data_IF_321899155968
#
_entry.id   IF_321899155968
#
_cell.length_a   1.000
_cell.length_b   1.000
_cell.length_c   1.000
_cell.angle_alpha   90.00
_cell.angle_beta   90.00
_cell.angle_gamma   90.00
#
_symmetry.space_group_name_H-M   'P 1'
#
loop_
_entity.id
_entity.type
_entity.pdbx_description
1 polymer ?
#
# COMPACT_ATOMS: atom_id res chain seq x y z
N UNK A 1 -13.98 46.04 -2.92
CA UNK A 1 -15.33 45.48 -2.96
C UNK A 1 -14.46 43.99 -4.29
N UNK A 2 -13.41 43.71 -4.33
CA UNK A 2 -12.45 43.41 -5.99
C UNK A 2 -11.84 41.99 -5.29
N UNK A 3 -11.51 42.43 -4.03
CA UNK A 3 -10.84 40.83 -4.00
C UNK A 3 -11.49 39.85 -3.21
N UNK A 4 -12.48 39.89 -2.68
CA UNK A 4 -13.22 38.67 -2.09
C UNK A 4 -13.95 37.93 -3.29
N UNK A 5 -14.13 38.16 -4.59
CA UNK A 5 -14.87 38.04 -5.67
C UNK A 5 -13.52 36.72 -6.38
N UNK A 6 -12.29 36.97 -6.39
CA UNK A 6 -11.53 36.51 -6.89
C UNK A 6 -10.90 35.06 -6.37
N UNK A 7 -11.20 35.79 -4.68
CA UNK A 7 -10.91 34.10 -3.97
C UNK A 7 -11.94 33.65 -3.88
N UNK A 8 -13.25 33.22 -3.67
CA UNK A 8 -14.40 32.82 -4.26
C UNK A 8 -14.43 32.23 -5.41
N UNK A 9 -13.96 32.74 -6.71
CA UNK A 9 -13.73 31.88 -8.16
C UNK A 9 -12.89 31.43 -7.85
N UNK A 10 -11.43 31.60 -7.43
CA UNK A 10 -10.52 30.38 -7.34
C UNK A 10 -11.14 29.01 -6.46
N UNK A 11 -11.34 29.49 -5.00
CA UNK A 11 -12.16 28.55 -4.43
C UNK A 11 -12.72 27.49 -4.97
N UNK A 12 -13.89 28.07 -6.00
CA UNK A 12 -14.91 27.17 -6.75
C UNK A 12 -14.25 26.35 -7.79
N UNK A 13 -13.03 26.82 -8.54
CA UNK A 13 -12.77 26.14 -9.69
C UNK A 13 -11.76 24.81 -8.86
N UNK A 14 -11.15 25.29 -8.17
CA UNK A 14 -10.18 24.18 -7.48
C UNK A 14 -10.78 23.12 -6.85
N UNK A 15 -12.23 23.35 -6.10
CA UNK A 15 -13.12 22.66 -5.33
C UNK A 15 -13.91 21.63 -6.85
N UNK A 16 -14.55 22.21 -8.07
CA UNK A 16 -14.83 21.58 -9.48
C UNK A 16 -13.80 20.82 -9.55
N UNK A 17 -12.73 21.23 -10.39
CA UNK A 17 -11.49 20.37 -10.54
C UNK A 17 -10.90 19.49 -9.49
N UNK A 18 -11.00 19.53 -8.41
CA UNK A 18 -11.27 18.21 -8.06
C UNK A 18 -12.13 17.29 -7.58
N UNK A 19 -12.76 17.93 -7.49
CA UNK A 19 -14.78 17.16 -7.75
C UNK A 19 -14.12 15.47 -9.41
N UNK A 20 -13.58 16.27 -10.31
CA UNK A 20 -14.00 15.46 -11.57
C UNK A 20 -12.39 15.01 -11.38
N UNK A 21 -10.75 15.29 -11.49
CA UNK A 21 -9.51 14.68 -11.44
C UNK A 21 -9.90 13.32 -10.09
N UNK A 22 -10.52 13.40 -8.95
CA UNK A 22 -10.68 12.18 -7.78
C UNK A 22 -10.89 10.93 -8.46
N UNK A 23 -12.02 11.16 -8.96
CA UNK A 23 -12.80 9.86 -9.33
C UNK A 23 -11.93 9.44 -10.77
N UNK A 24 -11.22 10.11 -11.79
CA UNK A 24 -10.36 9.60 -12.51
C UNK A 24 -8.83 9.30 -12.02
N UNK A 25 -8.32 9.90 -11.14
CA UNK A 25 -7.34 9.11 -10.71
C UNK A 25 -7.05 8.03 -9.35
N UNK A 26 -8.43 7.89 -9.46
CA UNK A 26 -8.77 6.60 -8.55
C UNK A 26 -8.94 5.46 -9.14
N UNK A 27 -10.27 5.40 -10.67
CA UNK A 27 -10.15 4.37 -11.56
C UNK A 27 -8.73 4.33 -12.21
N UNK A 28 -7.90 4.96 -12.32
CA UNK A 28 -6.41 4.69 -13.39
C UNK A 28 -5.70 4.27 -12.40
N UNK A 29 -5.78 4.25 -10.96
CA UNK A 29 -4.53 3.71 -10.02
C UNK A 29 -5.09 2.82 -10.03
N UNK A 30 -6.73 2.50 -9.66
CA UNK A 30 -6.96 1.14 -9.35
C UNK A 30 -6.93 0.29 -10.43
N UNK A 31 -7.37 0.77 -11.52
CA UNK A 31 -7.14 -0.22 -13.00
C UNK A 31 -5.40 -0.59 -13.01
N UNK A 32 -4.47 0.08 -12.74
CA UNK A 32 -2.83 0.47 -12.93
C UNK A 32 -3.03 -1.01 -11.81
N UNK A 33 -3.30 -0.47 -10.80
CA UNK A 33 -2.78 -1.84 -9.28
C UNK A 33 -3.80 -3.32 -9.89
N UNK A 34 -4.42 -3.14 -10.22
CA UNK A 34 -5.14 -4.53 -10.60
C UNK A 34 -4.05 -4.91 -11.83
N UNK A 35 -3.55 -4.43 -12.63
CA UNK A 35 -2.54 -4.71 -14.22
C UNK A 35 -1.73 -5.38 -13.58
N UNK A 36 -0.92 -4.19 -12.77
CA UNK A 36 0.33 -4.78 -12.57
C UNK A 36 0.45 -6.09 -11.36
N UNK A 37 -0.87 -6.34 -10.51
CA UNK A 37 -0.64 -7.88 -9.76
C UNK A 37 -1.14 -8.82 -10.74
N UNK A 38 -1.84 -8.96 -11.82
CA UNK A 38 -1.74 -9.84 -12.69
C UNK A 38 -0.89 -9.84 -13.80
N UNK A 39 0.51 -9.30 -13.45
CA UNK A 39 1.53 -9.80 -14.52
C UNK A 39 2.03 -10.85 -13.20
N UNK A 40 3.52 -11.45 -14.30
CA UNK A 40 4.29 -12.53 -13.92
C UNK A 40 5.21 -11.81 -12.91
N UNK A 41 5.52 -12.12 -11.68
CA UNK A 41 6.27 -11.85 -10.46
C UNK A 41 7.71 -11.37 -11.17
N UNK A 42 8.22 -10.06 -10.68
CA UNK A 42 9.52 -10.00 -11.23
C UNK A 42 10.01 -9.91 -12.38
N UNK A 43 8.97 -10.08 -13.48
CA UNK A 43 8.97 -9.08 -14.90
C UNK A 43 9.20 -7.65 -14.85
N UNK A 44 9.55 -7.44 -16.23
CA UNK A 44 9.73 -5.89 -16.61
C UNK A 44 8.49 -5.07 -16.12
N UNK A 45 7.34 -5.80 -16.66
CA UNK A 45 6.59 -5.09 -16.92
C UNK A 45 5.75 -4.72 -15.59
N UNK A 46 5.49 -5.84 -14.51
CA UNK A 46 5.61 -5.66 -13.41
C UNK A 46 5.97 -4.73 -12.60
N UNK A 47 7.17 -3.99 -12.76
CA UNK A 47 8.06 -3.04 -12.46
C UNK A 47 7.75 -1.20 -12.70
N UNK A 48 7.27 -1.91 -14.27
CA UNK A 48 6.95 -0.59 -15.43
C UNK A 48 5.05 -0.16 -14.26
N UNK A 49 4.25 -1.07 -14.41
CA UNK A 49 3.24 -0.29 -14.23
C UNK A 49 2.76 -0.22 -12.66
N UNK A 50 3.89 -0.96 -11.87
CA UNK A 50 3.77 -0.26 -10.21
C UNK A 50 4.24 0.47 -10.28
N UNK A 51 5.25 1.47 -10.91
CA UNK A 51 5.73 2.39 -11.11
C UNK A 51 4.51 3.38 -11.64
N UNK A 52 4.18 3.48 -12.50
CA UNK A 52 2.81 3.59 -12.96
C UNK A 52 1.84 3.85 -12.13
N UNK A 53 1.71 2.96 -11.38
CA UNK A 53 0.59 3.25 -9.67
C UNK A 53 1.30 4.34 -9.37
N UNK A 54 2.38 4.43 -8.58
CA UNK A 54 3.00 4.93 -7.71
C UNK A 54 2.49 6.64 -8.44
N UNK A 55 3.40 6.77 -9.68
CA UNK A 55 2.76 7.84 -10.13
C UNK A 55 1.44 8.72 -10.57
N UNK A 56 0.23 8.02 -10.81
CA UNK A 56 -0.73 8.13 -10.95
C UNK A 56 -1.48 8.61 -9.54
N UNK A 57 -1.08 8.13 -8.31
CA UNK A 57 -1.64 8.59 -7.06
C UNK A 57 -0.78 9.32 -6.61
N UNK A 58 0.70 10.09 -6.81
CA UNK A 58 1.81 11.05 -6.61
C UNK A 58 0.86 12.42 -7.43
N UNK A 59 0.88 12.27 -8.86
CA UNK A 59 -0.01 12.99 -9.68
C UNK A 59 -1.58 13.29 -8.93
N UNK A 60 -2.17 12.22 -8.87
CA UNK A 60 -3.58 12.72 -8.12
C UNK A 60 -3.81 13.38 -6.68
N UNK A 61 -2.43 13.00 -6.03
CA UNK A 61 -2.03 13.93 -4.56
C UNK A 61 -1.77 15.10 -5.19
N UNK A 62 -0.94 15.76 -5.57
CA UNK A 62 -0.23 16.83 -5.86
C UNK A 62 -1.21 17.55 -6.74
N UNK A 63 -1.96 17.38 -7.73
CA UNK A 63 -2.97 17.93 -8.40
C UNK A 63 -4.33 18.58 -7.39
N UNK A 64 -4.14 17.91 -6.47
CA UNK A 64 -5.19 18.40 -5.43
C UNK A 64 -4.73 19.51 -4.22
N UNK A 65 -3.03 20.13 -4.59
CA UNK A 65 -2.32 20.42 -3.63
C UNK A 65 -1.38 19.55 -2.63
N UNK A 66 -0.14 20.88 -2.40
CA UNK A 66 0.93 20.13 -1.23
C UNK A 66 -0.17 19.34 -0.16
N UNK A 67 0.24 17.90 0.63
CA UNK A 67 -0.59 17.39 1.27
C UNK A 67 0.28 17.88 2.84
N UNK A 68 -0.63 18.33 3.56
CA UNK A 68 -0.14 18.64 4.71
C UNK A 68 0.40 17.73 5.14
N UNK A 69 1.74 17.99 6.02
CA UNK A 69 2.44 16.95 6.62
C UNK A 69 1.44 16.56 8.02
N UNK A 70 1.28 17.06 8.82
CA UNK A 70 0.45 17.00 10.34
C UNK A 70 1.59 17.30 11.42
N UNK A 71 1.14 17.31 12.84
CA UNK A 71 2.18 17.74 13.33
C UNK A 71 1.56 16.49 14.83
N UNK A 72 2.52 16.27 15.54
CA UNK A 72 2.49 15.42 16.34
C UNK A 72 3.47 15.58 17.82
N UNK A 73 3.51 15.31 18.28
CA UNK A 73 4.82 15.44 19.93
C UNK A 73 5.82 14.45 19.46
N UNK A 74 5.68 12.94 18.95
CA UNK A 74 6.58 12.28 18.50
C UNK A 74 6.86 11.81 17.04
N UNK A 75 6.95 13.24 15.83
CA UNK A 75 6.35 12.85 14.27
C UNK A 75 6.96 11.37 13.80
N UNK A 76 8.08 10.95 14.34
CA UNK A 76 8.93 10.01 13.35
C UNK A 76 8.91 8.68 14.55
N UNK A 77 9.00 8.74 15.97
CA UNK A 77 9.03 7.45 16.83
C UNK A 77 7.68 6.83 16.88
N UNK A 78 6.56 7.36 17.16
CA UNK A 78 5.10 6.95 17.18
C UNK A 78 4.57 6.12 16.11
N UNK A 79 4.45 7.20 14.68
CA UNK A 79 4.28 5.98 13.53
C UNK A 79 5.34 5.24 13.01
N UNK A 80 6.26 5.11 13.28
CA UNK A 80 7.07 3.51 13.20
C UNK A 80 6.97 2.92 14.31
N UNK A 81 6.95 2.63 15.54
CA UNK A 81 6.41 1.52 16.58
C UNK A 81 5.14 1.38 15.93
N UNK A 82 3.85 2.39 15.50
CA UNK A 82 2.66 1.68 15.36
C UNK A 82 2.94 0.74 13.65
N UNK A 83 3.62 1.22 12.94
CA UNK A 83 4.18 0.46 11.91
C UNK A 83 4.90 -1.28 12.19
N UNK A 84 5.90 -1.41 13.22
CA UNK A 84 6.36 -2.23 13.64
C UNK A 84 4.92 -2.86 14.69
N UNK A 85 4.39 -2.59 15.10
CA UNK A 85 3.47 -3.39 15.79
C UNK A 85 2.14 -3.71 15.04
N UNK A 86 1.81 -3.11 13.90
CA UNK A 86 0.96 -3.72 12.46
C UNK A 86 1.68 -4.71 12.25
N UNK A 87 2.73 -4.47 11.99
CA UNK A 87 3.64 -5.96 11.48
C UNK A 87 3.96 -7.39 12.22
N UNK A 88 4.01 -6.54 13.64
CA UNK A 88 3.30 -8.20 14.66
C UNK A 88 1.86 -8.50 14.22
N UNK A 89 1.16 -7.87 14.73
CA UNK A 89 -0.34 -8.22 14.43
C UNK A 89 -0.71 -9.11 13.34
N UNK A 90 0.18 -8.86 12.27
CA UNK A 90 -0.19 -9.34 10.48
C UNK A 90 0.68 -10.21 10.75
N UNK A 91 1.94 -10.83 11.10
CA UNK A 91 2.84 -11.73 11.30
C UNK A 91 2.51 -12.95 12.23
N UNK A 92 1.88 -12.63 13.06
CA UNK A 92 1.40 -13.52 14.33
C UNK A 92 0.15 -14.03 13.40
N UNK A 93 -0.80 -13.22 12.69
CA UNK A 93 -2.09 -13.87 11.75
C UNK A 93 -1.55 -14.64 10.93
N UNK A 94 -0.51 -14.40 9.84
CA UNK A 94 -0.14 -14.87 9.10
C UNK A 94 0.65 -16.48 9.42
N UNK A 95 1.19 -16.68 10.71
CA UNK A 95 1.71 -17.89 11.14
C UNK A 95 0.35 -18.57 11.74
N UNK A 96 -0.99 -18.24 12.04
CA UNK A 96 -2.17 -19.05 12.12
C UNK A 96 -2.66 -19.42 10.61
N UNK A 97 -2.60 -18.01 9.70
CA UNK A 97 -3.42 -17.89 7.94
C UNK A 97 -2.57 -19.04 7.38
N UNK A 98 -1.38 -19.52 7.37
CA UNK A 98 -0.13 -20.47 6.69
C UNK A 98 -0.73 -21.44 6.93
N UNK A 99 -1.46 -22.02 8.06
CA UNK A 99 -2.45 -23.31 8.37
C UNK A 99 -3.37 -23.79 7.56
N UNK A 100 -4.48 -22.80 6.83
CA UNK A 100 -5.77 -22.56 6.37
C UNK A 100 -5.00 -22.82 4.62
N UNK A 101 -5.80 -23.56 4.06
CA UNK A 101 -4.76 -23.44 2.54
C UNK A 101 -5.79 -22.46 1.51
N UNK A 102 -6.77 -21.75 1.89
CA UNK A 102 -7.17 -20.73 0.85
C UNK A 102 -6.56 -19.67 1.40
N UNK A 103 -5.91 -18.89 2.72
CA UNK A 103 -5.67 -17.75 3.24
C UNK A 103 -3.72 -18.05 2.86
N UNK A 104 -3.37 -19.68 2.89
CA UNK A 104 -2.17 -19.85 3.04
C UNK A 104 -2.27 -19.58 1.30
N UNK A 105 -2.56 -19.82 0.37
CA UNK A 105 -2.70 -19.39 -1.06
C UNK A 105 -2.98 -17.85 -1.60
N UNK A 106 -3.62 -17.15 -0.74
CA UNK A 106 -3.64 -15.80 -1.16
C UNK A 106 -2.78 -15.25 -0.55
N UNK A 107 -1.61 -15.30 0.45
CA UNK A 107 -0.69 -14.75 0.57
C UNK A 107 0.48 -15.41 0.02
N UNK A 108 0.47 -16.83 -0.09
CA UNK A 108 1.48 -17.38 -1.08
C UNK A 108 1.66 -16.56 -2.54
N UNK A 109 0.28 -16.10 -3.23
CA UNK A 109 0.53 -15.44 -4.26
C UNK A 109 1.13 -14.42 -4.39
N UNK A 110 0.55 -13.23 -3.23
CA UNK A 110 1.62 -11.74 -3.38
C UNK A 110 2.94 -11.93 -3.01
N UNK A 111 3.83 -12.72 -2.48
CA UNK A 111 4.57 -13.22 -1.33
C UNK A 111 5.07 -13.54 -2.89
N UNK A 112 4.76 -13.93 -3.97
CA UNK A 112 5.59 -14.51 -5.21
C UNK A 112 6.06 -13.18 -5.56
N UNK A 113 5.77 -11.93 -5.95
CA UNK A 113 6.35 -11.20 -5.93
C UNK A 113 8.05 -10.38 -5.02
N UNK A 114 7.78 -10.78 -3.77
CA UNK A 114 8.45 -10.81 -3.21
C UNK A 114 9.87 -11.33 -3.74
N UNK A 115 9.53 -13.14 -3.79
CA UNK A 115 10.63 -13.88 -3.91
C UNK A 115 11.61 -14.06 -5.51
N UNK A 116 10.58 -14.05 -6.37
CA UNK A 116 11.10 -13.37 -7.73
C UNK A 116 11.70 -12.21 -8.53
N UNK A 117 11.65 -11.15 -7.80
CA UNK A 117 12.21 -9.74 -8.29
C UNK A 117 13.45 -9.45 -7.48
N UNK A 118 13.86 -8.68 -8.24
CA UNK A 118 15.47 -7.89 -7.85
C UNK A 118 15.12 -7.54 -6.26
N UNK A 119 15.27 -7.93 -5.25
CA UNK A 119 15.29 -7.68 -4.04
C UNK A 119 15.50 -5.70 -3.40
N UNK A 120 16.23 -5.38 -4.13
CA UNK A 120 16.26 -3.94 -3.88
C UNK A 120 15.14 -2.88 -4.49
N UNK A 121 15.01 -3.72 -6.23
CA UNK A 121 13.81 -3.01 -6.89
C UNK A 121 12.56 -3.60 -6.11
N UNK A 122 11.78 -4.72 -5.76
CA UNK A 122 10.71 -4.62 -5.38
C UNK A 122 11.01 -4.11 -3.76
N UNK A 123 11.87 -4.07 -3.36
CA UNK A 123 11.84 -3.02 -2.02
C UNK A 123 11.30 -1.53 -2.41
N UNK A 124 11.98 -0.90 -3.34
CA UNK A 124 11.84 0.15 -3.77
C UNK A 124 10.48 0.31 -4.37
N UNK A 125 10.00 -0.24 -5.61
CA UNK A 125 8.32 -0.06 -5.78
C UNK A 125 7.66 -0.38 -4.83
N UNK A 126 7.87 -1.02 -3.83
CA UNK A 126 7.05 -1.22 -2.16
C UNK A 126 7.11 -0.44 -1.71
N UNK A 127 7.69 0.37 -1.35
CA UNK A 127 8.07 1.72 -0.73
C UNK A 127 7.40 2.80 -1.10
N UNK A 128 7.81 3.06 -2.59
CA UNK A 128 7.17 4.15 -3.42
C UNK A 128 5.87 3.73 -3.18
N UNK A 129 5.50 2.77 -3.64
CA UNK A 129 3.97 2.76 -4.05
C UNK A 129 3.21 2.76 -2.80
N UNK A 130 3.53 2.34 -1.56
CA UNK A 130 3.15 2.43 -0.13
C UNK A 130 2.78 4.36 0.18
N UNK A 131 4.09 4.88 -0.07
CA UNK A 131 4.19 6.04 0.25
C UNK A 131 3.02 6.90 -0.65
N UNK A 132 3.19 6.97 -2.20
CA UNK A 132 2.04 7.35 -2.81
C UNK A 132 1.07 7.00 -2.59
N UNK A 133 0.27 5.78 -2.44
CA UNK A 133 -0.72 5.75 -1.87
C UNK A 133 -1.46 6.81 -0.69
N UNK A 134 -0.42 6.84 0.56
CA UNK A 134 -0.67 7.86 1.53
C UNK A 134 -0.99 9.34 1.03
N UNK A 135 0.12 9.37 -0.13
CA UNK A 135 -0.47 11.08 -0.66
C UNK A 135 -1.42 11.03 -1.39
N UNK A 136 -1.85 10.35 -1.79
CA UNK A 136 -3.51 9.66 -2.75
C UNK A 136 -4.74 9.51 -1.69
N UNK A 137 -4.42 9.24 -0.64
CA UNK A 137 -5.83 8.28 -0.38
C UNK A 137 -5.79 9.11 1.16
N UNK A 138 -4.70 9.50 1.65
CA UNK A 138 -4.54 10.42 3.08
C UNK A 138 -4.82 11.73 2.57
N UNK A 139 -4.01 12.20 1.62
CA UNK A 139 -4.08 13.63 1.07
C UNK A 139 -4.65 14.27 0.72
N UNK A 140 -5.71 13.52 -0.47
CA UNK A 140 -6.77 13.78 -1.33
C UNK A 140 -8.12 13.23 -1.29
N UNK A 141 -8.25 11.74 -0.93
CA UNK A 141 -9.28 11.05 -0.61
C UNK A 141 -10.05 11.53 0.80
N UNK A 142 -9.31 11.27 1.46
CA UNK A 142 -9.48 11.59 3.18
C UNK A 142 -9.88 13.52 3.38
N UNK A 143 -10.73 14.06 2.70
CA UNK A 143 -10.89 15.46 3.26
C UNK A 143 -10.52 15.85 4.50
N UNK A 144 -10.99 17.22 4.69
CA UNK A 144 -11.53 17.56 6.38
C UNK A 144 -12.63 16.92 6.48
N UNK A 145 -13.24 16.61 7.18
CA UNK A 145 -14.42 16.16 7.82
C UNK A 145 -14.62 14.61 6.94
N UNK A 146 -14.14 14.52 5.77
CA UNK A 146 -14.49 12.91 5.80
C UNK A 146 -14.41 11.31 6.76
N UNK A 147 -15.02 11.02 6.75
CA UNK A 147 -15.61 9.87 7.69
C UNK A 147 -13.89 8.98 7.59
N UNK A 148 -13.62 8.44 8.48
CA UNK A 148 -12.38 7.06 8.21
C UNK A 148 -12.72 6.36 7.65
N UNK A 149 -14.08 5.68 8.16
CA UNK A 149 -14.72 4.58 7.45
C UNK A 149 -14.11 4.68 5.66
N UNK A 150 -15.29 5.87 5.32
CA UNK A 150 -15.64 6.02 4.09
C UNK A 150 -13.82 6.38 3.39
N UNK A 151 -13.14 6.92 3.49
CA UNK A 151 -12.08 6.75 2.70
C UNK A 151 -11.22 5.08 3.03
N UNK A 152 -11.20 4.60 3.91
CA UNK A 152 -10.75 3.37 4.31
C UNK A 152 -11.61 2.70 3.17
N UNK A 153 -12.86 2.36 2.67
CA UNK A 153 -13.67 1.96 2.09
C UNK A 153 -13.42 2.06 0.88
N UNK A 154 -12.93 3.40 0.14
CA UNK A 154 -12.51 3.81 -1.07
C UNK A 154 -11.10 3.27 -1.46
N UNK A 155 -10.15 3.01 -0.03
CA UNK A 155 -8.62 2.49 -0.25
C UNK A 155 -9.17 0.87 -0.61
N UNK A 156 -9.91 0.16 0.16
CA UNK A 156 -10.32 -1.04 0.13
C UNK A 156 -11.08 -1.29 -1.35
N UNK A 157 -11.47 -1.07 -1.63
CA UNK A 157 -12.33 -1.16 -3.13
C UNK A 157 -11.57 -0.81 -4.12
N UNK A 158 -10.36 0.01 -4.22
CA UNK A 158 -9.18 -0.05 -4.94
C UNK A 158 -8.51 -1.47 -4.99
N UNK A 159 -8.08 -2.02 -3.53
CA UNK A 159 -7.47 -2.82 -3.48
C UNK A 159 -7.99 -4.21 -4.01
N UNK A 160 -9.56 -4.09 -4.26
CA UNK A 160 -10.01 -5.40 -4.76
C UNK A 160 -9.56 -5.75 -6.47
N UNK A 161 -8.90 -4.62 -6.76
CA UNK A 161 -8.52 -4.89 -8.42
C UNK A 161 -7.45 -5.82 -8.12
N UNK A 162 -6.81 -5.98 -7.51
CA UNK A 162 -5.55 -6.98 -7.06
C UNK A 162 -6.01 -8.25 -7.16
N UNK A 163 -7.70 -8.67 -6.80
CA UNK A 163 -8.12 -9.71 -6.92
C UNK A 163 -7.37 -10.92 -5.49
N UNK A 164 -6.87 -10.05 -4.75
CA UNK A 164 -5.89 -10.53 -3.25
C UNK A 164 -7.04 -10.27 -2.29
N UNK A 165 -7.58 -11.33 -1.70
CA UNK A 165 -8.59 -11.16 -0.47
C UNK A 165 -7.77 -11.30 0.70
N UNK A 166 -6.14 -11.32 1.05
CA UNK A 166 -5.76 -10.72 2.01
C UNK A 166 -5.14 -9.54 2.18
N UNK A 167 -5.05 -9.39 0.80
CA UNK A 167 -4.66 -7.71 0.45
C UNK A 167 -5.40 -6.61 0.59
N UNK A 168 -7.13 -6.90 0.46
CA UNK A 168 -8.13 -6.58 0.66
C UNK A 168 -8.60 -6.47 2.02
N UNK A 169 -8.38 -7.55 2.59
CA UNK A 169 -8.42 -7.54 4.32
C UNK A 169 -7.34 -6.32 5.11
N UNK A 170 -6.17 -6.68 4.84
CA UNK A 170 -4.90 -5.87 4.49
C UNK A 170 -5.46 -4.31 4.68
N UNK A 171 -5.89 -3.55 3.84
CA UNK A 171 -6.47 -2.60 3.33
C UNK A 171 -7.15 -2.02 4.26
N UNK A 172 -8.29 -3.09 4.36
CA UNK A 172 -9.09 -2.24 5.51
C UNK A 172 -8.74 -2.08 7.04
N UNK A 173 -7.93 -3.45 7.50
CA UNK A 173 -7.36 -2.66 8.72
C UNK A 173 -6.64 -1.58 8.82
N UNK A 174 -5.25 -1.68 7.74
CA UNK A 174 -4.08 -0.66 7.20
C UNK A 174 -4.58 1.11 6.94
N UNK A 175 -6.03 0.67 6.41
CA UNK A 175 -6.40 2.01 5.85
C UNK A 175 -7.02 2.30 7.36
N UNK A 176 -8.07 1.74 8.24
CA UNK A 176 -8.34 2.17 8.91
C UNK A 176 -7.09 3.01 10.04
N UNK A 177 -5.86 2.30 10.40
CA UNK A 177 -4.86 3.05 11.07
C UNK A 177 -4.72 4.18 10.33
N UNK A 178 -4.51 4.12 8.93
CA UNK A 178 -3.70 5.21 8.42
C UNK A 178 -4.97 6.83 8.46
N UNK A 179 -6.11 6.23 8.13
CA UNK A 179 -6.88 6.77 8.68
C UNK A 179 -6.85 7.91 9.40
N UNK A 180 -7.15 6.86 10.78
CA UNK A 180 -7.36 7.38 12.21
C UNK A 180 -5.60 8.12 12.68
N UNK A 181 -4.45 8.04 12.00
CA UNK A 181 -3.42 8.69 12.29
C UNK A 181 -3.50 9.91 11.26
N UNK A 182 -4.13 10.08 10.26
CA UNK A 182 -4.82 11.32 9.80
C UNK A 182 -5.49 12.43 10.38
N UNK A 183 -6.62 11.79 11.06
CA UNK A 183 -7.43 12.30 11.23
C UNK A 183 -6.86 13.20 12.91
N UNK A 184 -5.82 12.12 13.73
CA UNK A 184 -5.26 12.90 15.11
C UNK A 184 -4.18 13.23 14.57
N UNK A 185 -3.37 13.58 13.25
CA UNK A 185 -2.35 14.43 13.05
C UNK A 185 -2.51 15.69 12.10
N UNK A 186 -3.84 15.51 11.45
CA UNK A 186 -3.97 16.44 10.22
C UNK A 186 -3.18 16.11 9.12
N UNK A 187 -2.58 15.06 9.29
CA UNK A 187 -1.63 15.26 7.63
C UNK A 187 -1.24 13.78 7.39
N UNK A 188 -0.17 13.62 6.27
CA UNK A 188 -0.11 12.43 5.22
C UNK A 188 1.24 11.88 6.28
N UNK A 189 2.01 12.35 6.93
CA UNK A 189 4.06 12.54 7.21
C UNK A 189 3.82 10.69 8.46
N UNK A 190 2.36 10.99 9.63
CA UNK A 190 2.25 9.81 10.36
C UNK A 190 1.50 8.06 9.44
N UNK A 191 0.77 8.49 8.96
CA UNK A 191 0.60 7.37 8.18
C UNK A 191 1.43 6.91 7.02
N UNK A 192 2.08 7.65 6.18
CA UNK A 192 3.07 7.30 5.08
C UNK A 192 4.48 6.79 6.04
N UNK A 193 4.79 7.26 6.71
CA UNK A 193 5.37 6.72 7.87
C UNK A 193 5.55 4.95 8.13
N UNK A 194 3.88 5.01 9.08
CA UNK A 194 3.79 3.66 9.09
C UNK A 194 3.75 2.61 8.29
N UNK A 195 2.87 3.36 7.29
CA UNK A 195 2.86 2.39 6.06
C UNK A 195 4.26 2.12 5.56
N UNK A 196 5.32 2.42 5.23
CA UNK A 196 6.60 2.87 4.38
C UNK A 196 7.33 1.63 5.69
N UNK A 197 7.35 1.45 6.95
CA UNK A 197 7.55 0.51 7.97
C UNK A 197 6.84 -0.57 7.77
N UNK A 198 5.78 -0.89 7.66
CA UNK A 198 5.32 -1.82 7.81
C UNK A 198 5.52 -2.90 6.44
N UNK A 199 5.24 -2.18 5.27
CA UNK A 199 5.52 -2.90 4.15
C UNK A 199 7.05 -3.30 4.01
N UNK A 200 8.30 -2.36 4.55
CA UNK A 200 9.77 -3.01 4.94
C UNK A 200 9.55 -4.37 5.67
N UNK A 201 9.14 -4.07 6.56
CA UNK A 201 9.18 -5.61 7.47
C UNK A 201 7.90 -6.68 7.01
N UNK A 202 6.84 -6.29 6.59
CA UNK A 202 6.07 -7.45 5.72
C UNK A 202 7.21 -8.12 4.60
N UNK A 203 7.42 -7.31 3.70
CA UNK A 203 8.65 -7.84 2.28
C UNK A 203 9.68 -8.32 3.14
N UNK A 204 10.39 -7.72 4.23
CA UNK A 204 11.56 -8.52 4.77
C UNK A 204 11.32 -9.77 5.82
N UNK A 205 10.27 -9.95 6.28
CA UNK A 205 9.74 -10.86 7.27
C UNK A 205 8.98 -11.77 7.26
N UNK A 206 8.06 -11.59 5.86
CA UNK A 206 7.12 -12.72 5.63
C UNK A 206 7.16 -13.39 5.11
N UNK A 207 8.21 -13.49 3.66
CA UNK A 207 8.17 -14.22 2.28
C UNK A 207 9.02 -15.45 2.95
N UNK A 208 9.95 -15.43 3.92
CA UNK A 208 10.65 -16.84 4.30
C UNK A 208 9.57 -17.93 5.16
N UNK A 209 8.55 -17.40 5.73
CA UNK A 209 7.15 -18.09 6.69
C UNK A 209 7.05 -18.93 5.02
N UNK A 210 6.60 -18.88 3.77
CA UNK A 210 6.18 -19.33 3.03
C UNK A 210 6.97 -20.11 2.29
N UNK A 211 8.29 -20.37 2.06
CA UNK A 211 8.77 -20.92 1.35
C UNK A 211 8.99 -22.72 1.96
N UNK A 212 8.38 -23.44 1.20
CA UNK A 212 9.05 -24.81 1.33
C UNK A 212 10.45 -24.96 2.01
N UNK A 213 10.57 -25.77 2.51
CA UNK A 213 11.77 -26.23 2.97
C UNK A 213 12.64 -26.67 1.49
N UNK A 214 13.48 -26.59 0.71
CA UNK A 214 14.37 -27.63 -0.03
C UNK A 214 14.53 -29.05 0.55
N UNK A 215 13.48 -30.06 -0.06
CA UNK A 215 13.57 -31.32 0.44
C UNK A 215 15.09 -31.54 0.43
N UNK A 216 15.57 -31.96 1.71
CA UNK A 216 16.84 -32.81 2.14
C UNK A 216 17.40 -33.04 0.77
N UNK A 217 18.13 -32.84 0.64
CA UNK A 217 19.22 -33.88 -0.73
C UNK A 217 19.35 -35.24 0.24
N UNK A 218 18.81 -35.98 -0.31
CA UNK A 218 18.76 -37.60 0.09
C UNK A 218 20.30 -37.86 -0.51
N UNK A 219 21.07 -37.87 -0.07
CA UNK A 219 22.67 -37.94 -0.53
C UNK A 219 22.38 -39.40 -1.34
N UNK A 220 22.78 -39.09 -2.48
CA UNK A 220 22.85 -40.20 -3.85
C UNK A 220 23.41 -41.33 -3.49
N UNK A 221 22.91 -42.43 -2.70
CA UNK A 221 23.52 -43.55 -2.61
C UNK A 221 23.13 -44.39 -3.98
N UNK A 222 23.94 -43.61 -4.88
CA UNK A 222 24.35 -44.63 -6.05
C UNK A 222 25.01 -46.17 -5.77
N UNK A 223 24.37 -46.78 -6.24
CA UNK A 223 25.10 -48.26 -6.28
C UNK A 223 26.84 -48.08 -6.75
N UNK A 224 27.41 -48.49 -5.19
CA UNK A 224 28.90 -48.88 -5.96
C UNK A 224 28.82 -50.12 -6.65
N UNK A 225 29.61 -49.26 -8.05
CA UNK A 225 29.76 -51.22 -8.82
C UNK A 225 31.06 -51.91 -8.20
N UNK A 226 31.08 -52.97 -8.00
CA UNK A 226 32.00 -53.40 -7.48
C UNK A 226 32.35 -54.50 -8.69
#
# INVERSE_FOLDING_TARGET
>A
MTASRGLLTAFTTGAKQRRVLLPVFTAAGTGLLGLSLATRPGSGRFYVLTNAVAATWIAGGLAAGPPPRGRSRHPVATPVLIGAGAFGVFYAAALVARRIPVLSRALAGVLAYAHRGSGPAVLATTLVTGAAEEVFFRGVVQEPGTAVAASTAVYALSTVATRNPALVLASVVMGTVFGLQRRVTGGVQAPLLTHVVWSALMLRYLPPLFETPAPDRVPDHGPRRY
#
